data_IF_014444670304
#
_entry.id   IF_014444670304
#
_cell.length_a   1.000
_cell.length_b   1.000
_cell.length_c   1.000
_cell.angle_alpha   90.00
_cell.angle_beta   90.00
_cell.angle_gamma   90.00
#
_symmetry.space_group_name_H-M   'P 1'
#
loop_
_entity.id
_entity.type
_entity.pdbx_description
1 polymer ?
#
# COMPACT_ATOMS: atom_id res chain seq x y z
N UNK A 1 -7.80 -22.50 -17.13
CA UNK A 1 -7.15 -21.32 -16.34
C UNK A 1 -6.84 -20.09 -16.59
N UNK A 2 -7.92 -19.27 -15.62
CA UNK A 2 -7.43 -17.65 -16.19
C UNK A 2 -6.61 -17.09 -15.71
N UNK A 3 -6.06 -16.28 -16.97
CA UNK A 3 -4.50 -15.34 -17.11
C UNK A 3 -5.06 -14.42 -16.34
N UNK A 4 -3.65 -14.17 -15.21
CA UNK A 4 -3.91 -13.99 -13.99
C UNK A 4 -3.38 -12.36 -14.93
N UNK A 5 -4.59 -11.46 -14.56
CA UNK A 5 -4.64 -9.85 -15.22
C UNK A 5 -3.01 -9.33 -14.96
N UNK A 6 -2.16 -8.30 -15.84
CA UNK A 6 -1.25 -8.17 -14.94
C UNK A 6 -0.81 -7.05 -13.80
N UNK A 7 -2.60 -6.78 -13.95
CA UNK A 7 -2.64 -5.56 -12.53
C UNK A 7 -1.97 -6.58 -11.47
N UNK A 8 -2.83 -7.57 -11.17
CA UNK A 8 -2.35 -8.40 -10.41
C UNK A 8 -0.98 -8.85 -9.88
N UNK A 9 -0.01 -9.25 -11.22
CA UNK A 9 1.38 -9.24 -11.04
C UNK A 9 2.07 -8.23 -10.24
N UNK A 10 1.72 -7.06 -10.76
CA UNK A 10 2.18 -5.66 -10.10
C UNK A 10 1.94 -5.63 -8.53
N UNK A 11 0.53 -5.90 -7.94
CA UNK A 11 0.25 -5.85 -6.82
C UNK A 11 0.67 -6.94 -6.06
N UNK A 12 1.26 -8.38 -6.46
CA UNK A 12 1.45 -9.31 -5.42
C UNK A 12 2.45 -8.53 -5.13
N UNK A 13 3.94 -7.98 -5.46
CA UNK A 13 5.36 -8.33 -4.57
C UNK A 13 5.02 -7.30 -3.33
N UNK A 14 3.97 -5.84 -3.51
CA UNK A 14 3.53 -5.42 -2.34
C UNK A 14 2.64 -6.19 -1.41
N UNK A 15 1.73 -7.45 -1.45
CA UNK A 15 0.97 -7.84 -0.58
C UNK A 15 2.35 -9.06 0.16
N UNK A 16 3.19 -9.35 -1.21
CA UNK A 16 3.91 -10.55 -0.73
C UNK A 16 5.31 -9.98 0.23
N UNK A 17 5.47 -8.65 -0.17
CA UNK A 17 6.23 -8.06 1.10
C UNK A 17 5.60 -7.41 2.04
N UNK A 18 4.50 -7.11 2.20
CA UNK A 18 4.17 -6.71 3.81
C UNK A 18 3.86 -8.32 4.61
N UNK A 19 3.53 -9.33 3.60
CA UNK A 19 3.06 -10.67 4.55
C UNK A 19 4.72 -10.90 5.30
N UNK A 20 5.75 -11.46 4.18
CA UNK A 20 6.68 -11.77 4.13
C UNK A 20 7.18 -10.52 5.53
N UNK A 21 6.96 -9.48 5.57
CA UNK A 21 7.56 -8.82 7.37
C UNK A 21 6.92 -9.16 8.37
N UNK A 22 5.55 -9.89 8.12
CA UNK A 22 5.04 -9.74 9.26
C UNK A 22 5.48 -11.37 9.98
N UNK A 23 5.64 -12.42 8.74
CA UNK A 23 6.11 -13.34 9.45
C UNK A 23 7.26 -13.35 9.64
N UNK A 24 8.60 -12.61 9.85
CA UNK A 24 10.13 -12.02 9.54
C UNK A 24 9.99 -11.38 11.51
N UNK A 25 9.09 -10.41 11.39
CA UNK A 25 8.74 -10.05 12.76
C UNK A 25 8.18 -11.26 13.65
N UNK A 26 7.12 -12.02 13.89
CA UNK A 26 6.52 -13.19 14.46
C UNK A 26 8.23 -14.28 14.46
N UNK A 27 9.38 -14.08 13.50
CA UNK A 27 10.35 -14.93 13.49
C UNK A 27 11.24 -14.40 14.65
N UNK A 28 11.34 -13.39 14.58
CA UNK A 28 12.50 -12.86 15.38
C UNK A 28 12.33 -12.93 16.52
N UNK A 29 10.51 -12.08 16.90
CA UNK A 29 9.47 -12.46 18.26
C UNK A 29 10.27 -13.52 19.08
N UNK A 30 9.72 -14.88 18.35
CA UNK A 30 9.56 -15.91 19.31
C UNK A 30 10.93 -16.84 18.99
N UNK A 31 11.83 -16.18 17.72
CA UNK A 31 13.30 -17.26 17.69
C UNK A 31 14.17 -16.75 18.08
N UNK A 32 14.54 -15.16 18.21
CA UNK A 32 15.54 -14.72 18.45
C UNK A 32 15.47 -13.73 19.70
N UNK A 33 14.57 -13.79 20.40
CA UNK A 33 13.93 -13.06 21.69
C UNK A 33 14.58 -11.37 21.52
N UNK A 34 14.48 -11.22 20.71
CA UNK A 34 14.51 -9.90 19.98
C UNK A 34 13.22 -9.12 20.09
N UNK A 35 12.65 -9.29 21.10
CA UNK A 35 11.36 -8.22 21.11
C UNK A 35 11.26 -7.13 20.26
N UNK A 36 12.12 -6.40 20.69
CA UNK A 36 12.05 -4.55 20.11
C UNK A 36 12.27 -5.10 18.72
N UNK A 37 13.08 -5.91 17.60
CA UNK A 37 13.75 -6.22 16.60
C UNK A 37 12.75 -6.47 15.45
N UNK A 38 11.67 -7.77 16.60
CA UNK A 38 10.83 -7.86 15.79
C UNK A 38 9.24 -7.23 15.80
N UNK A 39 9.18 -6.22 16.66
CA UNK A 39 8.43 -5.17 16.62
C UNK A 39 8.50 -4.12 15.91
N UNK A 40 9.87 -3.73 15.70
CA UNK A 40 10.28 -2.44 14.59
C UNK A 40 10.16 -3.30 13.46
N UNK A 41 10.86 -4.44 13.03
CA UNK A 41 10.47 -4.93 11.82
C UNK A 41 9.29 -5.12 11.04
N UNK A 42 8.29 -5.04 11.94
CA UNK A 42 6.73 -5.84 11.77
C UNK A 42 6.25 -4.39 11.47
N UNK A 43 6.66 -3.66 11.99
CA UNK A 43 5.42 -1.99 11.83
C UNK A 43 6.22 -0.97 10.78
N UNK A 44 7.81 -1.13 10.37
CA UNK A 44 7.75 0.10 9.74
C UNK A 44 7.81 -0.56 8.51
N UNK A 45 7.84 -1.67 8.04
CA UNK A 45 8.08 -2.24 6.48
C UNK A 45 6.45 -2.17 6.16
N UNK A 46 5.40 -2.38 6.66
CA UNK A 46 4.08 -1.84 6.11
C UNK A 46 3.66 -0.33 6.96
N UNK A 47 4.43 0.00 7.02
CA UNK A 47 4.60 1.78 7.39
C UNK A 47 5.07 2.49 5.64
N UNK A 48 5.96 1.71 5.65
CA UNK A 48 6.49 2.79 4.62
C UNK A 48 5.69 2.23 3.11
N UNK A 49 5.45 1.12 3.09
CA UNK A 49 4.53 0.56 2.08
C UNK A 49 3.31 1.12 2.00
N UNK A 50 2.55 1.59 3.35
CA UNK A 50 1.32 2.50 3.19
C UNK A 50 1.90 3.70 2.91
N UNK A 51 2.54 4.20 3.06
CA UNK A 51 3.18 5.57 2.41
C UNK A 51 3.10 5.72 1.18
N UNK A 52 3.67 4.45 0.80
CA UNK A 52 4.17 4.80 -0.60
C UNK A 52 2.90 4.38 -1.65
N UNK A 53 2.38 3.49 -1.18
CA UNK A 53 0.51 3.71 -1.88
C UNK A 53 0.28 5.04 -2.01
N UNK A 54 -0.02 5.71 -0.62
CA UNK A 54 -0.45 7.52 -0.28
C UNK A 54 0.24 7.72 -1.16
N UNK A 55 1.76 8.24 -1.35
CA UNK A 55 1.89 9.00 -2.56
C UNK A 55 1.93 8.66 -3.70
N UNK A 56 1.56 7.46 -4.55
CA UNK A 56 1.52 7.17 -5.61
C UNK A 56 -0.04 7.19 -5.73
N UNK A 57 -1.20 7.45 -5.09
CA UNK A 57 -2.52 7.45 -5.47
C UNK A 57 -2.96 9.17 -5.79
N UNK A 58 -2.77 9.23 -7.29
CA UNK A 58 -3.09 10.48 -7.91
C UNK A 58 -4.97 10.78 -6.80
N UNK A 59 -4.10 12.19 -6.60
CA UNK A 59 -5.38 12.56 -6.18
C UNK A 59 -6.00 13.52 -7.34
N UNK A 60 -7.50 12.73 -7.72
CA UNK A 60 -8.41 13.71 -8.74
C UNK A 60 -9.12 15.00 -8.13
N UNK A 61 -8.49 15.76 -8.06
CA UNK A 61 -9.29 16.71 -7.76
C UNK A 61 -10.65 16.60 -8.52
N UNK A 62 -11.83 16.31 -8.16
CA UNK A 62 -13.56 16.74 -8.67
C UNK A 62 -13.46 18.21 -8.76
N UNK A 63 -13.29 19.32 -9.80
CA UNK A 63 -13.50 20.24 -9.92
C UNK A 63 -14.94 20.02 -10.31
N UNK A 64 -15.50 20.53 -9.65
CA UNK A 64 -17.40 20.49 -9.82
C UNK A 64 -17.72 22.19 -10.81
N UNK A 65 -17.80 22.25 -11.86
CA UNK A 65 -17.87 23.04 -12.50
C UNK A 65 -17.62 22.64 -14.05
N UNK A 66 -18.67 21.82 -14.43
CA UNK A 66 -19.74 22.01 -15.50
C UNK A 66 -21.07 21.80 -14.89
N UNK A 67 -21.95 22.46 -15.58
CA UNK A 67 -22.43 23.48 -16.45
C UNK A 67 -22.69 24.23 -15.51
N UNK A 68 -23.64 25.47 -17.45
CA UNK A 68 -24.61 26.36 -17.63
C UNK A 68 -24.86 27.62 -16.26
N UNK A 69 -24.19 28.66 -16.94
CA UNK A 69 -25.28 29.85 -17.75
C UNK A 69 -24.74 31.03 -17.68
N UNK A 70 -24.42 30.96 -19.23
CA UNK A 70 -24.06 32.52 -19.61
C UNK A 70 -25.29 32.73 -21.11
N UNK A 71 -26.61 33.48 -20.08
CA UNK A 71 -27.29 33.87 -21.29
C UNK A 71 -27.17 35.43 -21.98
N UNK A 72 -26.73 35.00 -23.55
CA UNK A 72 -26.10 35.87 -24.35
C UNK A 72 -27.50 37.05 -24.57
N UNK A 73 -26.81 38.52 -23.90
CA UNK A 73 -27.34 39.68 -23.99
C UNK A 73 -27.06 40.09 -24.89
#
# INVERSE_FOLDING_TARGET
MRPIPNSLKLKLPFIISGFASFLFSVWLYFIQDQEMAGIFVGLWVPSIHSLGTLLLTPVTVTNGAGEEAVPNG
#
